data_IF_954365703225
#
_entry.id   IF_954365703225
#
_cell.length_a   1.000
_cell.length_b   1.000
_cell.length_c   1.000
_cell.angle_alpha   90.00
_cell.angle_beta   90.00
_cell.angle_gamma   90.00
#
_symmetry.space_group_name_H-M   'P 1'
#
loop_
_entity.id
_entity.type
_entity.pdbx_description
1 polymer ?
#
# COMPACT_ATOMS: atom_id res chain seq x y z
N UNK A 1 6.73 -15.70 20.13
CA UNK A 1 6.02 -16.83 20.17
C UNK A 1 6.65 -17.61 18.74
N UNK A 2 7.40 -18.67 18.59
CA UNK A 2 7.93 -19.41 17.85
C UNK A 2 6.58 -20.28 17.20
N UNK A 3 5.99 -20.18 15.72
CA UNK A 3 5.03 -20.96 15.16
C UNK A 3 5.80 -22.13 14.53
N UNK A 4 5.43 -22.98 14.94
CA UNK A 4 6.16 -24.50 14.43
C UNK A 4 5.88 -24.60 13.03
N UNK A 5 5.22 -23.67 12.28
CA UNK A 5 5.57 -23.72 10.81
C UNK A 5 5.73 -22.59 9.79
N UNK A 6 6.27 -21.34 10.26
CA UNK A 6 6.64 -20.41 9.92
C UNK A 6 7.43 -19.88 10.95
N UNK A 7 8.58 -19.26 9.91
CA UNK A 7 10.09 -18.13 10.56
C UNK A 7 9.17 -17.16 12.07
N UNK A 8 10.31 -16.56 12.48
CA UNK A 8 9.89 -15.72 13.71
C UNK A 8 9.16 -14.42 13.10
N UNK A 9 8.38 -13.87 14.13
CA UNK A 9 7.17 -12.62 13.95
C UNK A 9 7.88 -11.66 14.59
N UNK A 10 8.12 -10.46 14.03
CA UNK A 10 8.36 -8.97 14.31
C UNK A 10 6.75 -8.15 14.23
N UNK A 11 6.28 -6.91 15.20
CA UNK A 11 5.41 -6.43 15.27
C UNK A 11 5.99 -5.01 14.90
N UNK A 12 5.42 -4.28 14.33
CA UNK A 12 5.37 -2.64 14.57
C UNK A 12 4.26 -1.52 14.13
N UNK A 13 3.70 -1.90 15.53
CA UNK A 13 2.40 -1.45 15.67
C UNK A 13 2.52 -0.19 17.04
N UNK A 14 2.01 0.84 16.13
CA UNK A 14 1.80 2.18 16.94
C UNK A 14 2.78 2.90 16.73
N UNK A 15 3.41 3.93 16.87
CA UNK A 15 4.39 5.14 16.63
C UNK A 15 5.69 4.45 16.45
N UNK A 16 6.75 4.92 15.74
CA UNK A 16 8.08 4.46 15.60
C UNK A 16 8.66 5.67 16.26
N UNK A 17 9.68 5.60 17.01
CA UNK A 17 10.55 6.57 17.61
C UNK A 17 11.91 5.93 18.27
N UNK A 18 12.80 7.11 17.96
CA UNK A 18 14.43 6.52 18.14
C UNK A 18 14.78 6.45 19.58
N UNK A 19 13.53 7.11 20.86
CA UNK A 19 13.91 6.86 22.33
C UNK A 19 12.94 6.10 22.87
N UNK A 20 12.79 5.79 24.11
CA UNK A 20 11.76 4.84 25.10
C UNK A 20 10.90 6.86 25.56
N UNK A 21 9.30 6.62 25.98
CA UNK A 21 8.93 7.23 26.13
C UNK A 21 8.94 9.00 24.88
N UNK A 22 9.13 8.83 24.09
CA UNK A 22 8.64 9.79 22.79
C UNK A 22 7.78 10.64 23.14
N UNK A 23 7.36 11.51 21.84
CA UNK A 23 6.88 12.94 22.34
C UNK A 23 5.41 13.28 23.49
N UNK A 24 4.83 12.09 22.98
CA UNK A 24 3.81 11.43 24.06
C UNK A 24 3.56 10.72 25.37
N UNK A 25 4.99 10.45 25.99
CA UNK A 25 5.01 8.89 26.75
C UNK A 25 3.56 8.13 26.28
N UNK A 26 3.34 7.38 25.29
CA UNK A 26 2.38 6.51 25.54
C UNK A 26 2.67 5.20 25.47
N UNK A 27 2.60 4.14 26.10
CA UNK A 27 2.84 2.69 25.89
C UNK A 27 2.54 2.54 24.51
N UNK A 28 3.28 1.61 24.03
CA UNK A 28 3.16 0.79 22.72
C UNK A 28 4.22 1.75 21.60
N UNK A 29 5.19 1.69 21.97
CA UNK A 29 5.72 2.64 20.97
C UNK A 29 6.87 1.51 20.16
N UNK A 30 7.52 1.65 19.12
CA UNK A 30 8.05 1.39 18.53
C UNK A 30 9.52 2.07 18.63
N UNK A 31 10.90 1.20 19.46
CA UNK A 31 11.66 1.65 19.63
C UNK A 31 12.60 1.23 19.22
N UNK A 32 13.61 1.94 17.86
CA UNK A 32 14.01 1.24 16.79
C UNK A 32 15.19 0.49 16.80
N UNK A 33 16.05 0.46 18.27
CA UNK A 33 17.24 -0.01 18.80
C UNK A 33 16.67 -1.55 19.79
N UNK A 34 15.81 -1.17 20.18
CA UNK A 34 14.89 -2.73 20.51
C UNK A 34 14.15 -3.59 19.34
N UNK A 35 13.73 -3.30 18.59
CA UNK A 35 13.40 -3.79 17.25
C UNK A 35 14.67 -4.76 17.19
N UNK A 36 16.00 -3.94 16.44
CA UNK A 36 17.17 -4.36 15.69
C UNK A 36 17.82 -5.37 16.71
N UNK A 37 17.61 -5.30 18.20
CA UNK A 37 18.06 -6.13 18.80
C UNK A 37 17.26 -7.82 18.55
N UNK A 38 15.65 -7.42 18.65
CA UNK A 38 15.07 -8.78 18.12
C UNK A 38 15.29 -9.20 17.24
N UNK A 39 15.54 -8.84 16.29
CA UNK A 39 15.83 -9.24 14.52
C UNK A 39 17.14 -9.73 14.33
N UNK A 40 18.09 -9.60 15.14
CA UNK A 40 19.48 -9.84 15.27
C UNK A 40 19.50 -11.39 16.14
N UNK A 41 18.27 -12.09 16.71
CA UNK A 41 17.64 -12.90 17.05
C UNK A 41 17.13 -14.20 16.10
N UNK A 42 16.62 -13.44 15.13
CA UNK A 42 15.57 -14.07 14.02
C UNK A 42 16.55 -14.72 13.07
N UNK A 43 15.63 -15.74 12.32
CA UNK A 43 16.15 -16.37 10.99
C UNK A 43 15.64 -15.78 9.69
N UNK A 44 14.71 -16.51 9.14
CA UNK A 44 13.52 -15.94 8.13
C UNK A 44 12.60 -15.01 9.43
N UNK A 45 11.72 -13.74 8.70
CA UNK A 45 10.84 -13.66 9.66
C UNK A 45 10.01 -12.82 8.99
N UNK A 46 8.85 -12.64 9.60
CA UNK A 46 7.49 -12.07 8.80
C UNK A 46 7.54 -10.65 9.94
N UNK A 47 7.76 -9.14 9.29
CA UNK A 47 7.51 -8.00 9.59
C UNK A 47 5.81 -7.87 10.06
N UNK A 48 5.02 -7.71 10.90
CA UNK A 48 3.90 -7.54 10.55
C UNK A 48 3.74 -5.64 10.93
N UNK A 49 3.00 -4.89 10.20
CA UNK A 49 2.67 -3.44 10.30
C UNK A 49 1.61 -2.86 10.51
N UNK A 50 1.35 -2.30 11.56
CA UNK A 50 0.20 -1.37 11.66
C UNK A 50 0.12 -0.41 12.73
N UNK A 51 1.21 0.81 11.30
CA UNK A 51 1.62 2.29 12.35
C UNK A 51 1.42 2.90 11.48
N UNK A 52 1.30 4.56 11.88
CA UNK A 52 1.31 5.91 11.30
C UNK A 52 2.47 6.04 11.55
N UNK A 53 3.43 6.02 11.37
CA UNK A 53 4.61 5.92 11.34
C UNK A 53 5.66 6.58 12.50
N UNK A 54 5.84 7.68 12.36
CA UNK A 54 6.99 8.74 13.34
C UNK A 54 8.14 8.94 12.98
N UNK A 55 8.83 8.69 13.95
CA UNK A 55 10.77 9.50 13.49
C UNK A 55 10.92 8.89 12.62
N UNK A 56 11.93 9.77 11.61
CA UNK A 56 12.04 9.39 10.24
C UNK A 56 13.32 8.94 10.07
N UNK A 57 14.27 9.19 11.33
CA UNK A 57 15.57 8.55 11.47
C UNK A 57 15.63 7.21 12.19
N UNK A 58 14.66 7.23 13.29
CA UNK A 58 14.39 5.61 13.50
C UNK A 58 13.49 4.85 12.38
N UNK A 59 12.81 5.33 11.34
CA UNK A 59 11.90 4.70 10.40
C UNK A 59 13.28 4.16 10.10
N UNK A 60 14.33 4.92 9.22
CA UNK A 60 15.97 4.40 8.36
C UNK A 60 16.41 3.73 9.38
N UNK A 61 16.70 3.51 10.52
CA UNK A 61 17.21 2.62 11.48
C UNK A 61 16.86 1.03 11.18
N UNK A 62 15.89 1.29 11.34
CA UNK A 62 14.62 -0.04 11.33
C UNK A 62 14.74 -0.82 10.08
N UNK A 63 14.70 -0.06 8.64
CA UNK A 63 14.50 -0.01 7.20
C UNK A 63 16.12 -0.38 7.31
N UNK A 64 17.16 0.01 7.37
CA UNK A 64 18.54 -0.54 7.54
C UNK A 64 18.59 -1.82 8.00
N UNK A 65 18.13 -1.93 9.25
CA UNK A 65 18.62 -3.47 10.05
C UNK A 65 17.81 -4.26 9.16
N UNK A 66 16.65 -4.75 8.27
CA UNK A 66 15.68 -5.11 7.66
C UNK A 66 16.44 -5.49 6.33
N UNK A 67 17.17 -4.28 5.95
CA UNK A 67 17.90 -4.32 4.98
C UNK A 67 19.13 -5.44 4.79
N UNK A 68 19.87 -5.24 6.13
CA UNK A 68 20.98 -6.07 5.89
C UNK A 68 20.77 -7.83 6.92
N UNK A 69 19.76 -8.27 7.01
CA UNK A 69 18.91 -9.33 7.47
C UNK A 69 19.61 -10.25 6.50
N UNK A 70 19.73 -11.24 7.38
CA UNK A 70 20.77 -12.42 6.84
C UNK A 70 19.50 -13.67 5.86
N UNK A 71 18.37 -13.47 6.84
CA UNK A 71 17.46 -14.51 6.90
C UNK A 71 16.48 -13.53 5.36
N UNK A 72 15.46 -14.50 5.04
CA UNK A 72 14.38 -13.71 4.31
C UNK A 72 13.38 -12.89 5.44
N UNK A 73 13.15 -12.07 4.62
CA UNK A 73 12.02 -10.68 5.26
C UNK A 73 10.90 -10.58 4.81
N UNK A 74 9.79 -11.36 5.27
CA UNK A 74 8.73 -10.56 4.40
C UNK A 74 7.38 -10.18 5.45
N UNK A 75 7.40 -8.60 5.01
CA UNK A 75 6.32 -7.68 5.39
C UNK A 75 4.81 -7.77 4.82
N UNK A 76 4.10 -7.82 6.10
CA UNK A 76 2.85 -7.49 6.43
C UNK A 76 1.89 -6.68 6.69
N UNK A 77 1.01 -5.76 6.14
CA UNK A 77 0.47 -4.98 6.44
C UNK A 77 -0.74 -5.53 6.69
N UNK A 78 -1.04 -4.98 8.14
CA UNK A 78 -2.56 -5.77 8.35
C UNK A 78 -3.79 -4.51 8.08
N UNK A 79 -2.97 -3.13 8.99
CA UNK A 79 -4.45 -2.35 8.92
C UNK A 79 -3.29 -1.01 7.95
N UNK A 80 -2.44 -0.79 8.62
CA UNK A 80 -1.95 0.92 7.78
C UNK A 80 -0.54 0.68 8.03
N UNK A 81 0.24 1.43 7.19
CA UNK A 81 1.89 1.35 6.97
C UNK A 81 1.84 2.86 6.21
N UNK A 82 1.93 3.87 7.02
CA UNK A 82 2.10 5.26 7.20
C UNK A 82 3.26 6.24 7.28
N UNK A 83 3.51 6.82 6.46
CA UNK A 83 4.91 7.79 6.56
C UNK A 83 5.88 7.19 6.88
N UNK A 84 6.55 6.93 7.71
CA UNK A 84 8.04 6.22 8.57
C UNK A 84 7.61 4.58 8.26
N UNK A 85 6.31 4.24 8.70
CA UNK A 85 6.31 2.92 8.50
C UNK A 85 6.14 2.61 7.10
N UNK A 86 5.91 3.10 6.07
CA UNK A 86 6.14 2.64 4.93
C UNK A 86 7.45 2.39 4.53
N UNK A 87 8.07 3.59 4.96
CA UNK A 87 9.50 3.48 4.16
C UNK A 87 10.00 2.32 4.79
N UNK A 88 9.64 1.45 5.73
CA UNK A 88 10.13 0.43 6.91
C UNK A 88 9.64 -0.51 5.81
N UNK A 89 8.27 -0.71 5.51
CA UNK A 89 7.71 -2.16 4.55
C UNK A 89 8.71 -2.29 3.31
N UNK A 90 9.59 -1.14 2.75
CA UNK A 90 9.77 -1.21 1.44
C UNK A 90 11.06 -2.38 1.03
N UNK A 91 11.60 -2.36 2.75
CA UNK A 91 12.73 -3.11 3.11
C UNK A 91 12.27 -4.82 3.25
N UNK A 92 11.49 -5.12 2.92
CA UNK A 92 10.83 -6.55 2.73
C UNK A 92 11.09 -7.10 1.24
N UNK A 93 11.74 -8.70 1.76
CA UNK A 93 12.16 -9.41 0.34
C UNK A 93 10.62 -9.01 -0.54
N UNK A 94 9.93 -9.37 0.54
CA UNK A 94 8.13 -9.20 -0.32
C UNK A 94 7.48 -8.82 0.91
N UNK A 95 6.48 -8.01 0.31
CA UNK A 95 5.54 -6.94 1.01
C UNK A 95 4.13 -7.32 0.69
N UNK A 96 3.31 -7.89 1.81
CA UNK A 96 1.76 -8.36 1.29
C UNK A 96 1.03 -7.15 2.30
N UNK A 97 -0.07 -6.91 1.60
CA UNK A 97 -1.34 -5.93 2.18
C UNK A 97 -2.47 -7.26 2.39
N UNK A 98 -2.81 -6.62 3.84
CA UNK A 98 -4.76 -7.38 3.57
C UNK A 98 -5.46 -6.54 3.00
N UNK A 99 -6.31 -6.86 2.81
CA UNK A 99 -7.41 -6.21 1.76
C UNK A 99 -7.72 -5.66 1.85
N UNK A 100 -7.90 -4.86 3.54
CA UNK A 100 -8.77 -4.13 4.14
C UNK A 100 -7.20 -3.14 4.81
N UNK A 101 -6.59 -3.17 4.21
CA UNK A 101 -5.27 -2.27 5.01
C UNK A 101 -5.22 -1.40 3.56
N UNK A 102 -4.19 -0.02 4.27
CA UNK A 102 -3.62 1.16 3.85
C UNK A 102 -2.26 1.06 3.54
N UNK A 103 -2.10 1.81 2.55
CA UNK A 103 -0.53 2.10 2.56
C UNK A 103 -0.67 4.01 2.55
N UNK A 104 0.46 4.74 3.08
CA UNK A 104 0.06 6.37 2.70
C UNK A 104 1.78 6.86 2.83
N UNK A 105 2.29 7.55 1.84
CA UNK A 105 3.19 8.22 2.00
C UNK A 105 3.22 9.65 1.87
N UNK A 106 4.53 10.33 2.14
CA UNK A 106 4.23 11.97 2.32
C UNK A 106 5.46 12.68 2.14
N UNK A 107 5.71 13.77 2.11
CA UNK A 107 6.98 14.86 2.17
C UNK A 107 7.15 14.35 3.54
N UNK A 108 8.62 14.66 4.08
CA UNK A 108 9.50 14.59 5.73
C UNK A 108 8.64 15.86 6.08
N UNK A 109 7.98 16.12 7.62
CA UNK A 109 7.77 17.01 8.05
C UNK A 109 8.02 17.48 9.21
N UNK A 110 8.01 19.02 9.95
CA UNK A 110 8.36 19.11 11.15
C UNK A 110 8.18 20.48 11.53
N UNK A 111 7.73 20.51 13.03
CA UNK A 111 7.89 21.86 13.95
C UNK A 111 8.92 22.64 13.38
N UNK A 112 9.18 23.81 12.79
CA UNK A 112 10.46 24.61 13.41
C UNK A 112 10.33 26.19 13.75
N UNK A 113 10.92 26.50 14.22
CA UNK A 113 10.20 28.13 15.43
C UNK A 113 11.72 29.03 15.00
N UNK A 114 11.63 29.70 14.00
CA UNK A 114 13.18 31.40 14.39
C UNK A 114 12.91 31.73 12.95
N UNK A 115 14.36 32.55 12.54
CA UNK A 115 13.89 33.48 11.71
C UNK A 115 13.90 32.76 10.58
N UNK A 116 14.07 34.08 9.29
CA UNK A 116 13.84 33.46 7.78
C UNK A 116 15.04 32.73 7.66
N UNK A 117 16.40 33.22 7.83
CA UNK A 117 17.53 32.30 7.51
C UNK A 117 17.49 30.51 8.69
N UNK A 118 16.66 30.42 9.42
CA UNK A 118 16.69 29.38 10.08
C UNK A 118 15.48 28.62 9.36
N UNK A 119 14.18 29.39 8.94
CA UNK A 119 13.37 28.60 8.27
C UNK A 119 13.47 28.17 6.83
N UNK A 120 14.46 28.64 6.24
CA UNK A 120 14.84 27.98 5.17
C UNK A 120 16.32 27.32 4.99
N UNK A 121 16.68 27.24 6.24
CA UNK A 121 17.72 26.04 6.55
C UNK A 121 16.74 24.70 6.94
N UNK A 122 15.62 25.07 7.54
CA UNK A 122 14.99 23.68 8.42
C UNK A 122 14.08 23.13 6.69
N UNK A 123 13.89 23.98 5.63
CA UNK A 123 13.13 23.53 4.40
C UNK A 123 14.17 22.88 3.37
N UNK A 124 15.35 23.66 3.67
CA UNK A 124 16.30 22.46 2.94
C UNK A 124 16.37 21.62 3.54
N UNK A 125 16.86 21.10 5.00
CA UNK A 125 17.52 19.39 6.09
C UNK A 125 16.03 18.56 5.72
N UNK A 126 14.69 19.40 5.56
CA UNK A 126 13.66 18.39 4.94
C UNK A 126 13.76 17.86 3.26
N UNK A 127 13.88 18.52 2.29
CA UNK A 127 14.38 18.17 1.15
C UNK A 127 15.55 17.38 1.39
N UNK A 128 16.85 17.38 1.89
CA UNK A 128 17.99 16.65 1.89
C UNK A 128 17.05 15.15 2.79
N UNK A 129 16.19 15.01 3.76
CA UNK A 129 15.46 14.24 4.11
C UNK A 129 14.73 13.23 2.93
N UNK A 130 13.87 13.74 2.49
CA UNK A 130 13.00 13.62 1.54
C UNK A 130 13.74 13.05 0.37
N UNK A 131 14.98 13.33 -0.29
CA UNK A 131 15.75 12.80 -1.15
C UNK A 131 16.24 11.02 -0.61
N UNK A 132 16.38 10.66 0.70
CA UNK A 132 16.58 9.88 1.27
C UNK A 132 15.48 8.78 1.23
N UNK A 133 13.87 9.54 1.46
CA UNK A 133 12.83 8.68 1.46
C UNK A 133 12.32 8.26 0.05
N UNK A 134 12.57 8.89 -0.56
CA UNK A 134 12.46 8.59 -2.34
C UNK A 134 13.59 7.59 -2.75
N UNK A 135 14.83 7.68 -2.47
CA UNK A 135 16.04 6.51 -2.53
C UNK A 135 14.79 4.95 -2.07
N UNK A 136 14.23 4.84 -0.83
CA UNK A 136 13.82 3.72 -0.35
C UNK A 136 12.59 3.49 -1.80
N UNK A 137 11.67 3.70 -1.77
CA UNK A 137 10.62 4.32 -2.53
C UNK A 137 11.04 3.92 -4.22
N UNK A 138 11.85 4.19 -4.72
CA UNK A 138 12.64 4.18 -5.88
C UNK A 138 12.95 2.56 -6.48
N UNK A 139 13.90 2.29 -5.08
CA UNK A 139 14.43 0.45 -4.70
C UNK A 139 13.60 0.02 -5.31
N UNK A 140 12.50 -0.04 -4.52
CA UNK A 140 11.49 -0.91 -3.88
C UNK A 140 10.26 -1.12 -5.38
N UNK A 141 10.17 0.06 -5.90
CA UNK A 141 8.89 0.27 -7.15
C UNK A 141 9.62 -0.04 -8.57
N UNK A 142 10.69 0.32 -8.72
CA UNK A 142 10.95 0.98 -9.49
C UNK A 142 10.93 1.90 -10.53
N UNK A 143 9.82 2.82 -9.81
CA UNK A 143 9.77 4.22 -10.61
C UNK A 143 10.48 5.37 -10.39
N UNK A 144 10.27 6.32 -11.57
CA UNK A 144 11.27 7.39 -11.46
C UNK A 144 11.24 8.18 -10.01
N UNK A 145 12.44 8.92 -9.78
CA UNK A 145 12.67 9.78 -8.39
C UNK A 145 11.72 10.78 -8.51
N UNK A 146 11.26 11.52 -9.84
CA UNK A 146 10.10 12.45 -10.03
C UNK A 146 7.91 11.92 -9.99
N UNK A 147 8.57 10.71 -9.94
CA UNK A 147 7.55 10.55 -9.45
C UNK A 147 6.85 9.97 -8.65
N UNK A 148 8.03 9.39 -7.60
CA UNK A 148 8.18 9.17 -6.06
C UNK A 148 7.56 10.88 -5.47
N UNK A 149 8.74 11.69 -6.06
CA UNK A 149 8.59 13.24 -5.58
C UNK A 149 6.85 13.77 -5.40
N UNK A 150 6.66 13.52 -6.52
CA UNK A 150 5.18 13.79 -7.20
C UNK A 150 4.42 13.34 -6.11
N UNK A 151 4.19 11.89 -5.76
CA UNK A 151 3.22 11.24 -4.81
C UNK A 151 3.53 11.85 -3.44
N UNK A 152 4.82 11.75 -3.37
CA UNK A 152 5.05 12.37 -1.66
C UNK A 152 3.89 13.51 -1.41
N UNK A 153 4.69 14.63 -2.52
CA UNK A 153 4.06 16.02 -2.33
C UNK A 153 2.52 15.98 -2.32
N UNK A 154 1.86 14.82 -2.95
CA UNK A 154 0.48 14.72 -2.61
C UNK A 154 -0.15 14.05 -1.83
N UNK A 155 0.46 13.18 -0.68
CA UNK A 155 0.13 12.90 0.38
C UNK A 155 -0.47 11.44 -0.16
N UNK A 156 -0.10 10.74 -0.69
CA UNK A 156 -0.40 9.39 -1.19
C UNK A 156 -1.04 8.40 -0.69
N UNK A 157 -2.46 8.11 -0.71
CA UNK A 157 -2.61 6.96 0.20
C UNK A 157 -3.25 5.75 -0.70
N UNK A 158 -3.16 4.78 -0.67
CA UNK A 158 -2.89 3.79 -1.53
C UNK A 158 -4.03 2.85 -0.73
N UNK A 159 -4.87 1.80 -1.11
CA UNK A 159 -5.39 0.40 -0.90
C UNK A 159 -4.34 -0.22 -1.25
N UNK A 160 -4.78 -1.63 -0.91
CA UNK A 160 -4.02 -3.25 -1.31
C UNK A 160 -3.90 -3.52 -2.67
N UNK A 161 -4.53 -3.37 -3.80
CA UNK A 161 -5.14 -3.11 -5.07
C UNK A 161 -4.09 -1.90 -5.78
N UNK A 162 -4.12 -0.78 -4.94
CA UNK A 162 -3.25 0.06 -5.52
C UNK A 162 -1.68 0.15 -5.54
N UNK A 163 -1.41 -0.20 -4.01
CA UNK A 163 -0.41 -0.10 -3.92
C UNK A 163 0.71 -1.71 -4.83
N UNK A 164 -0.19 -2.63 -4.90
CA UNK A 164 0.79 -3.98 -5.99
C UNK A 164 0.47 -3.10 -6.91
N UNK A 165 -0.66 -2.45 -7.81
CA UNK A 165 -0.16 -1.75 -9.02
C UNK A 165 0.74 -0.60 -9.44
N UNK A 166 1.02 -0.24 -8.18
CA UNK A 166 2.14 0.71 -8.43
C UNK A 166 3.95 0.63 -7.60
N UNK A 167 3.30 -0.94 -7.22
CA UNK A 167 4.59 -1.66 -7.05
C UNK A 167 5.39 -1.61 -5.58
N UNK A 168 4.34 -0.74 -4.71
CA UNK A 168 4.63 -0.77 -3.11
C UNK A 168 4.53 -1.85 -2.64
N UNK A 169 3.73 -3.22 -2.94
CA UNK A 169 3.39 -3.92 -2.63
C UNK A 169 3.54 -5.42 -3.84
N UNK A 170 3.73 -6.43 -3.07
CA UNK A 170 3.85 -7.60 -4.15
C UNK A 170 2.66 -8.01 -3.90
N UNK A 171 2.18 -8.24 -3.29
CA UNK A 171 0.28 -9.36 -3.44
C UNK A 171 -0.42 -8.86 -1.90
N UNK A 172 -1.75 -9.16 -2.18
CA UNK A 172 -2.85 -9.38 -1.41
C UNK A 172 -2.77 -10.66 -0.30
N UNK A 173 -3.26 -10.32 0.96
CA UNK A 173 -3.26 -11.39 1.55
C UNK A 173 -4.57 -11.94 1.16
N UNK A 174 -4.55 -13.47 1.52
CA UNK A 174 -5.44 -14.40 1.26
C UNK A 174 -6.40 -14.28 -0.01
N UNK A 175 -5.79 -13.71 -0.89
CA UNK A 175 -5.85 -13.65 -2.17
C UNK A 175 -5.59 -15.56 -2.39
N UNK A 176 -6.43 -16.02 -2.94
CA UNK A 176 -6.09 -17.60 -3.60
C UNK A 176 -5.29 -17.14 -4.79
N UNK A 177 -3.82 -17.65 -4.57
CA UNK A 177 -3.18 -17.30 -5.90
C UNK A 177 -3.54 -18.54 -6.68
N UNK A 178 -4.16 -17.63 -7.94
CA UNK A 178 -4.52 -18.03 -8.90
C UNK A 178 -3.27 -19.00 -9.62
N UNK A 179 -2.67 -19.87 -9.47
CA UNK A 179 -1.54 -20.41 -10.34
C UNK A 179 -1.84 -19.66 -11.93
N UNK A 180 -1.29 -19.40 -12.32
CA UNK A 180 -1.43 -18.83 -13.74
C UNK A 180 -1.81 -19.58 -14.46
N UNK A 181 -3.15 -19.92 -15.00
CA UNK A 181 -3.81 -20.78 -15.59
C UNK A 181 -3.55 -21.53 -17.08
N UNK A 182 -2.66 -22.23 -17.16
CA UNK A 182 -1.58 -22.78 -17.95
C UNK A 182 -2.72 -21.91 -18.94
N UNK A 183 -1.78 -21.08 -19.98
CA UNK A 183 -2.35 -20.35 -21.17
C UNK A 183 -3.35 -21.54 -21.32
N UNK A 184 -4.57 -21.12 -22.33
CA UNK A 184 -5.34 -22.04 -22.76
C UNK A 184 -5.31 -22.89 -24.01
N UNK A 185 -4.74 -21.80 -24.57
CA UNK A 185 -3.51 -22.69 -25.74
C UNK A 185 -2.22 -23.89 -25.29
N UNK A 186 -1.85 -24.06 -24.34
CA UNK A 186 -0.64 -25.02 -24.07
C UNK A 186 -1.81 -26.40 -23.71
N UNK A 187 -2.92 -25.91 -22.56
CA UNK A 187 -3.75 -27.06 -22.40
C UNK A 187 -4.51 -27.42 -23.65
N UNK A 188 -5.16 -26.80 -24.32
CA UNK A 188 -5.28 -27.05 -25.84
C UNK A 188 -4.89 -28.34 -26.57
N UNK A 189 -3.22 -27.60 -26.71
CA UNK A 189 -2.20 -27.89 -27.88
C UNK A 189 -2.43 -29.78 -27.15
N UNK A 190 -2.25 -29.70 -25.72
CA UNK A 190 -2.36 -31.18 -24.95
C UNK A 190 -3.36 -31.98 -25.49
N UNK A 191 -4.56 -31.16 -24.97
CA UNK A 191 -5.47 -32.10 -25.52
C UNK A 191 -6.21 -32.29 -27.50
N UNK A 192 -5.51 -30.93 -28.49
CA UNK A 192 -5.36 -31.55 -29.26
C UNK A 192 -4.63 -32.75 -30.04
N UNK A 193 -3.60 -32.86 -28.99
CA UNK A 193 -2.52 -34.33 -29.31
C UNK A 193 -3.46 -35.48 -29.06
N UNK A 194 -4.47 -35.54 -28.18
CA UNK A 194 -5.35 -37.09 -27.34
C UNK A 194 -6.43 -36.93 -28.52
N UNK A 195 -6.73 -35.93 -29.04
CA UNK A 195 -8.75 -36.15 -29.59
C UNK A 195 -8.46 -35.53 -30.68
N UNK A 196 -7.76 -35.02 -31.78
CA UNK A 196 -8.44 -34.46 -32.94
C UNK A 196 -8.75 -33.37 -33.13
N UNK A 197 -8.39 -32.84 -34.01
CA UNK A 197 -9.10 -31.32 -34.52
C UNK A 197 -10.63 -31.22 -34.04
N UNK A 198 -11.43 -32.39 -34.75
CA UNK A 198 -12.85 -32.10 -34.86
C UNK A 198 -13.50 -32.40 -33.21
N UNK A 199 -12.57 -33.11 -32.41
CA UNK A 199 -13.11 -33.69 -30.77
C UNK A 199 -13.08 -32.01 -30.32
N UNK A 200 -12.13 -31.42 -30.54
CA UNK A 200 -11.85 -29.97 -29.70
C UNK A 200 -12.82 -29.33 -30.21
N UNK A 201 -13.29 -28.66 -31.23
CA UNK A 201 -13.97 -27.85 -32.15
C UNK A 201 -15.55 -28.26 -31.24
N UNK A 202 -15.75 -29.40 -31.16
CA UNK A 202 -17.34 -29.95 -30.41
C UNK A 202 -17.00 -29.35 -29.11
N UNK A 203 -16.11 -29.68 -28.17
CA UNK A 203 -15.46 -29.30 -26.69
C UNK A 203 -16.15 -27.85 -26.75
N UNK A 204 -15.47 -27.11 -27.36
CA UNK A 204 -15.31 -25.48 -27.50
C UNK A 204 -17.17 -25.01 -27.89
N UNK A 205 -17.51 -25.69 -28.68
CA UNK A 205 -18.97 -25.01 -28.88
C UNK A 205 -19.86 -25.53 -27.33
N UNK A 206 -19.71 -27.09 -27.38
CA UNK A 206 -20.35 -27.68 -26.32
C UNK A 206 -19.88 -26.02 -24.59
N UNK A 207 -18.79 -26.15 -24.09
CA UNK A 207 -18.56 -25.01 -23.39
C UNK A 207 -18.94 -23.87 -23.39
N UNK A 208 -19.24 -23.66 -24.75
CA UNK A 208 -19.66 -21.78 -25.28
C UNK A 208 -21.16 -21.97 -24.67
N UNK A 209 -22.23 -22.99 -25.17
CA UNK A 209 -23.32 -23.49 -24.64
C UNK A 209 -23.18 -23.45 -23.46
N UNK A 210 -22.85 -24.09 -22.88
CA UNK A 210 -22.85 -24.12 -21.41
C UNK A 210 -22.86 -22.63 -20.72
N UNK A 211 -21.90 -21.42 -21.11
CA UNK A 211 -21.86 -20.49 -20.72
C UNK A 211 -22.24 -19.00 -20.82
N UNK A 212 -23.46 -19.69 -21.53
CA UNK A 212 -24.46 -18.54 -22.40
C UNK A 212 -25.04 -18.56 -21.35
N UNK A 213 -24.95 -17.41 -19.89
CA UNK A 213 -25.54 -17.12 -19.23
C UNK A 213 -26.60 -16.39 -19.58
N UNK A 214 -27.82 -15.97 -19.50
CA UNK A 214 -28.24 -14.57 -19.91
C UNK A 214 -27.08 -13.78 -19.30
N UNK A 215 -27.19 -12.87 -19.94
CA UNK A 215 -26.43 -11.39 -19.45
C UNK A 215 -27.51 -10.88 -18.59
N UNK A 216 -27.14 -10.88 -16.89
CA UNK A 216 -28.01 -10.20 -16.16
C UNK A 216 -27.82 -8.57 -16.85
N UNK A 217 -29.61 -7.85 -16.76
CA UNK A 217 -29.33 -6.62 -17.02
C UNK A 217 -29.19 -5.63 -15.59
N UNK A 218 -27.85 -5.52 -15.77
CA UNK A 218 -26.98 -4.30 -14.78
C UNK A 218 -27.44 -3.59 -13.85
N UNK A 219 -27.91 -4.27 -12.83
CA UNK A 219 -28.42 -4.03 -11.76
C UNK A 219 -27.60 -2.29 -10.96
N UNK A 220 -26.59 -1.94 -11.76
CA UNK A 220 -25.82 -0.95 -11.12
C UNK A 220 -25.97 0.12 -11.81
N UNK A 221 -26.83 0.20 -12.98
CA UNK A 221 -27.36 1.59 -14.47
C UNK A 221 -28.68 1.89 -13.31
N UNK A 222 -29.72 1.05 -12.33
CA UNK A 222 -30.54 1.92 -11.50
C UNK A 222 -29.79 2.75 -10.84
N UNK A 223 -28.89 1.80 -10.05
CA UNK A 223 -27.96 2.61 -8.91
C UNK A 223 -27.34 3.61 -8.96
N UNK A 224 -26.42 3.94 -10.04
CA UNK A 224 -25.72 5.22 -10.99
C UNK A 224 -26.91 5.77 -11.31
N UNK A 225 -27.89 5.60 -11.88
CA UNK A 225 -29.09 6.78 -12.26
C UNK A 225 -29.45 7.72 -11.23
N UNK A 226 -29.64 6.87 -9.52
CA UNK A 226 -30.33 7.14 -9.05
C UNK A 226 -29.26 8.68 -7.92
N UNK A 227 -27.83 7.62 -7.87
CA UNK A 227 -26.55 8.60 -7.72
C UNK A 227 -26.57 9.70 -8.31
N UNK A 228 -27.07 9.89 -9.49
CA UNK A 228 -26.23 10.66 -10.41
C UNK A 228 -27.87 11.56 -10.04
N UNK A 229 -28.84 10.95 -9.72
CA UNK A 229 -30.18 12.25 -9.38
C UNK A 229 -30.12 13.12 -7.96
N UNK A 230 -29.41 12.23 -7.36
CA UNK A 230 -29.21 12.80 -5.79
C UNK A 230 -28.25 13.97 -6.23
N UNK A 231 -27.01 13.24 -6.58
CA UNK A 231 -25.80 15.10 -6.71
C UNK A 231 -26.40 15.81 -7.42
N UNK A 232 -27.36 15.87 -8.48
CA UNK A 232 -28.21 16.87 -9.44
C UNK A 232 -29.43 17.60 -8.03
N UNK A 233 -29.14 17.03 -7.27
CA UNK A 233 -30.78 17.25 -6.00
C UNK A 233 -29.91 18.32 -5.11
N UNK A 234 -28.43 17.54 -4.53
CA UNK A 234 -27.81 18.48 -4.02
C UNK A 234 -26.57 19.84 -4.64
N UNK A 235 -26.50 19.25 -5.65
CA UNK A 235 -25.99 20.52 -6.85
C UNK A 235 -27.10 21.93 -6.73
N UNK A 236 -28.04 21.72 -7.11
CA UNK A 236 -29.50 22.69 -6.84
C UNK A 236 -29.68 23.28 -5.87
N UNK A 237 -29.29 22.40 -4.89
CA UNK A 237 -29.40 23.19 -3.91
C UNK A 237 -28.53 23.81 -3.36
N UNK A 238 -27.28 23.51 -3.78
CA UNK A 238 -25.96 24.96 -3.30
C UNK A 238 -25.90 25.81 -4.61
N UNK A 239 -26.38 26.06 -5.58
CA UNK A 239 -26.48 27.28 -6.22
C UNK A 239 -27.60 28.02 -6.14
N UNK A 240 -28.86 27.69 -5.49
CA UNK A 240 -30.31 28.32 -4.76
C UNK A 240 -29.86 28.86 -3.61
N UNK A 241 -28.35 28.28 -2.63
CA UNK A 241 -28.34 29.13 -1.53
C UNK A 241 -27.27 30.54 -1.77
N UNK A 242 -26.50 30.23 -2.68
CA UNK A 242 -25.28 31.34 -3.36
C UNK A 242 -26.10 32.37 -4.22
N UNK A 243 -27.32 32.25 -4.98
CA UNK A 243 -27.80 32.69 -5.45
C UNK A 243 -28.51 33.81 -4.53
N UNK A 244 -29.52 32.95 -3.35
CA UNK A 244 -29.70 33.78 -2.46
C UNK A 244 -28.93 34.60 -1.10
N UNK A 245 -27.66 34.07 -1.30
CA UNK A 245 -26.20 34.88 -0.52
C UNK A 245 -26.62 36.05 -1.19
N UNK A 246 -26.47 36.04 -2.57
CA UNK A 246 -26.04 37.40 -3.69
C UNK A 246 -27.26 38.43 -3.67
N UNK A 247 -28.53 37.85 -3.24
CA UNK A 247 -29.13 38.78 -3.12
C UNK A 247 -29.70 39.50 -2.10
N UNK A 248 -28.90 38.68 -0.86
CA UNK A 248 -29.02 39.64 0.57
C UNK A 248 -28.03 40.47 0.46
N UNK A 249 -26.84 40.43 -0.07
CA UNK A 249 -25.90 41.73 -0.44
C UNK A 249 -26.05 42.26 -1.07
N UNK A 250 -26.70 42.66 -2.27
CA UNK A 250 -26.85 43.79 -3.02
C UNK A 250 -28.53 44.94 -2.40
#
# INVERSE_FOLDING_TARGET
>A
MRNEAGGDELHIDGEITSEDGGWWGASGQIVARRFRQQLARCGDVTVFINSPGGDVFAGAEIYTALREHKGKVTVKISGIAASAASVIAMAGDEVLMSPVAYMMIHDPWTYAMGNAREMEHQAQVLREIGEGLIAAYTTKTGKSRDEIADMLAAETYMNAEQAVREGFADGILYEETQEPAQQPQQAMMMQARRYGPAAICAMVRAADAAHAKPVPQNPDAKRRAEIAQRAQIIADYYINIKEREEQNHA
#
